data_IF_196190956996
#
_entry.id   IF_196190956996
#
_cell.length_a   1.000
_cell.length_b   1.000
_cell.length_c   1.000
_cell.angle_alpha   90.00
_cell.angle_beta   90.00
_cell.angle_gamma   90.00
#
_symmetry.space_group_name_H-M   'P 1'
#
loop_
_entity.id
_entity.type
_entity.pdbx_description
1 polymer ?
#
# COMPACT_ATOMS: atom_id res chain seq x y z
N UNK A 1 6.61 -6.28 19.59
CA UNK A 1 6.59 -6.53 18.52
C UNK A 1 5.53 -6.19 17.98
N UNK A 2 4.98 -5.17 17.18
CA UNK A 2 3.87 -4.66 16.17
C UNK A 2 4.87 -4.01 15.44
N UNK A 3 4.81 -4.84 14.23
CA UNK A 3 5.23 -3.82 13.04
C UNK A 3 4.56 -2.87 12.01
N UNK A 4 5.71 -2.01 12.79
CA UNK A 4 4.84 -0.62 11.67
C UNK A 4 5.22 -0.47 10.39
N UNK A 5 4.16 -1.48 9.73
CA UNK A 5 4.72 -1.71 7.93
C UNK A 5 4.58 0.36 7.80
N UNK A 6 5.69 1.06 7.77
CA UNK A 6 6.01 1.77 7.07
C UNK A 6 5.64 1.93 5.42
N UNK A 7 4.14 1.67 4.72
CA UNK A 7 3.67 2.41 3.68
C UNK A 7 3.63 3.73 2.97
N UNK A 8 5.38 4.30 2.97
CA UNK A 8 5.79 5.37 2.73
C UNK A 8 6.21 4.70 1.19
N UNK A 9 5.64 5.35 -0.17
CA UNK A 9 5.58 4.63 -1.24
C UNK A 9 5.06 3.86 -1.91
N UNK A 10 3.86 4.55 -2.74
CA UNK A 10 3.24 2.98 -3.64
C UNK A 10 1.56 4.14 -4.19
N UNK A 11 1.78 4.73 -4.87
CA UNK A 11 0.83 5.13 -5.78
C UNK A 11 -0.62 5.12 -5.70
N UNK A 12 -1.32 5.94 -5.36
CA UNK A 12 -2.65 6.05 -5.24
C UNK A 12 -2.81 6.09 -3.19
N UNK A 13 -3.71 6.90 -2.90
CA UNK A 13 -4.61 7.02 -1.42
C UNK A 13 -5.58 5.35 -1.58
N UNK A 14 -5.53 5.22 -0.41
CA UNK A 14 -6.60 3.85 -0.23
C UNK A 14 -8.39 4.01 -0.87
N UNK A 15 -8.63 5.45 -0.53
CA UNK A 15 -9.34 6.23 -0.90
C UNK A 15 -10.02 6.43 -2.39
N UNK A 16 -8.53 7.16 -2.90
CA UNK A 16 -8.75 7.06 -4.37
C UNK A 16 -8.94 5.21 -5.46
N UNK A 17 -8.00 4.72 -4.77
CA UNK A 17 -8.15 3.27 -5.18
C UNK A 17 -9.34 2.85 -5.35
N UNK A 18 -10.37 2.85 -4.10
CA UNK A 18 -12.12 2.05 -3.86
C UNK A 18 -12.49 3.34 -5.16
N UNK A 19 -12.74 4.30 -4.98
CA UNK A 19 -12.79 5.64 -6.16
C UNK A 19 -12.52 5.07 -7.52
N UNK A 20 -11.99 4.62 -7.73
CA UNK A 20 -11.03 3.94 -9.11
C UNK A 20 -11.78 2.63 -9.64
N UNK A 21 -12.33 1.71 -8.00
CA UNK A 21 -12.75 0.35 -8.42
C UNK A 21 -14.30 0.44 -8.38
N UNK A 22 -15.03 1.37 -7.71
CA UNK A 22 -16.27 1.90 -7.84
C UNK A 22 -16.96 2.71 -9.51
N UNK A 23 -15.83 2.94 -9.91
CA UNK A 23 -15.61 4.17 -11.18
C UNK A 23 -15.86 2.59 -12.37
N UNK A 24 -15.33 1.58 -11.95
CA UNK A 24 -14.97 0.59 -12.88
C UNK A 24 -16.14 -0.46 -12.77
N UNK A 25 -16.68 -0.56 -11.53
CA UNK A 25 -17.96 -1.18 -11.19
C UNK A 25 -19.25 -0.60 -12.23
N UNK A 26 -19.16 0.53 -12.20
CA UNK A 26 -20.30 1.75 -13.12
C UNK A 26 -20.03 1.21 -14.75
N UNK A 27 -18.58 1.56 -15.23
CA UNK A 27 -18.21 1.00 -16.77
C UNK A 27 -18.90 -0.15 -16.56
N UNK A 28 -18.66 -1.34 -16.04
CA UNK A 28 -18.72 -2.85 -16.28
C UNK A 28 -20.57 -3.09 -16.35
N UNK A 29 -20.63 -2.39 -15.49
CA UNK A 29 -22.60 -2.56 -15.36
C UNK A 29 -23.33 -1.75 -16.64
N UNK A 30 -22.84 -0.17 -17.08
CA UNK A 30 -23.48 0.37 -17.50
C UNK A 30 -22.74 -0.35 -19.45
N UNK A 31 -21.69 -1.09 -19.83
CA UNK A 31 -21.33 -1.67 -20.90
C UNK A 31 -22.67 -3.21 -21.04
N UNK A 32 -22.50 -4.17 -19.94
CA UNK A 32 -23.12 -5.11 -19.39
C UNK A 32 -24.52 -5.04 -20.00
N UNK A 33 -24.90 -4.00 -19.52
CA UNK A 33 -26.61 -3.89 -19.69
C UNK A 33 -26.86 -2.92 -21.05
N UNK A 34 -26.22 -2.21 -21.55
CA UNK A 34 -25.86 -1.53 -22.96
C UNK A 34 -25.96 -3.10 -24.25
N UNK A 35 -25.09 -3.51 -23.68
CA UNK A 35 -24.93 -5.10 -24.36
C UNK A 35 -26.33 -5.74 -24.66
N UNK A 36 -26.78 -6.00 -23.33
CA UNK A 36 -27.58 -7.07 -23.18
C UNK A 36 -29.03 -6.73 -23.78
N UNK A 37 -29.09 -4.75 -23.70
CA UNK A 37 -30.54 -4.06 -24.32
C UNK A 37 -30.35 -4.13 -25.88
N UNK A 38 -28.75 -3.84 -25.93
CA UNK A 38 -28.84 -4.29 -27.75
C UNK A 38 -28.62 -5.48 -28.92
N UNK A 39 -28.50 -6.37 -27.98
CA UNK A 39 -27.82 -7.46 -28.45
C UNK A 39 -28.62 -9.12 -28.10
N UNK A 40 -29.62 -8.76 -26.79
CA UNK A 40 -30.87 -9.42 -26.21
C UNK A 40 -31.65 -10.01 -27.55
N UNK A 41 -31.55 -11.61 -27.62
CA UNK A 41 -32.73 -11.48 -28.72
C UNK A 41 -34.05 -11.47 -27.86
N UNK A 42 -35.73 -11.55 -28.51
CA UNK A 42 -36.46 -11.64 -28.51
C UNK A 42 -36.76 -12.98 -27.36
N UNK A 43 -37.69 -12.55 -26.38
CA UNK A 43 -37.90 -14.00 -25.47
C UNK A 43 -39.75 -14.37 -25.77
N UNK A 44 -39.70 -15.75 -25.96
CA UNK A 44 -41.22 -15.66 -26.13
C UNK A 44 -42.21 -16.24 -24.84
N UNK A 45 -43.03 -15.45 -24.88
CA UNK A 45 -43.73 -15.20 -23.84
C UNK A 45 -45.40 -16.70 -23.56
N UNK A 46 -45.70 -16.51 -24.87
CA UNK A 46 -46.67 -17.89 -25.55
C UNK A 46 -46.19 -19.06 -26.31
N UNK A 47 -45.11 -19.50 -26.20
CA UNK A 47 -44.49 -20.30 -27.26
C UNK A 47 -44.61 -20.14 -28.71
N UNK A 48 -44.26 -18.55 -28.68
CA UNK A 48 -44.59 -18.44 -30.27
C UNK A 48 -43.51 -18.71 -31.10
N UNK A 49 -42.91 -19.34 -32.23
CA UNK A 49 -41.55 -19.20 -33.48
C UNK A 49 -41.06 -17.45 -33.62
N UNK A 50 -40.22 -17.66 -32.79
CA UNK A 50 -39.23 -16.34 -32.94
C UNK A 50 -38.71 -16.32 -34.29
N UNK A 51 -38.41 -15.15 -35.00
CA UNK A 51 -37.04 -15.00 -36.24
C UNK A 51 -36.05 -14.81 -35.03
N UNK A 52 -35.53 -15.62 -35.00
CA UNK A 52 -34.24 -15.83 -34.46
C UNK A 52 -33.43 -14.88 -35.22
N UNK A 53 -32.26 -13.77 -34.76
CA UNK A 53 -31.02 -13.03 -35.48
C UNK A 53 -30.20 -13.77 -35.97
N UNK A 54 -29.28 -13.80 -36.68
CA UNK A 54 -28.66 -14.86 -37.83
C UNK A 54 -27.35 -14.80 -36.80
N UNK A 55 -27.10 -13.68 -35.57
CA UNK A 55 -25.86 -13.77 -34.71
C UNK A 55 -26.51 -14.89 -33.36
N UNK A 56 -26.28 -15.48 -32.93
CA UNK A 56 -26.70 -16.01 -31.87
C UNK A 56 -26.00 -15.49 -30.28
N UNK A 57 -26.23 -14.31 -29.98
CA UNK A 57 -25.78 -13.80 -28.68
C UNK A 57 -26.39 -14.68 -27.72
N UNK A 58 -25.34 -14.83 -26.42
CA UNK A 58 -25.11 -15.69 -26.01
C UNK A 58 -25.61 -15.00 -24.43
N UNK A 59 -26.74 -13.99 -24.04
CA UNK A 59 -26.64 -13.26 -23.21
C UNK A 59 -26.67 -14.13 -21.97
N UNK A 60 -26.38 -15.19 -21.55
CA UNK A 60 -26.61 -16.12 -20.14
C UNK A 60 -25.17 -16.20 -19.75
N UNK A 61 -24.65 -16.10 -21.32
CA UNK A 61 -22.88 -16.43 -20.44
C UNK A 61 -22.63 -15.02 -20.35
N UNK A 62 -23.11 -13.95 -20.67
CA UNK A 62 -22.28 -12.50 -20.49
C UNK A 62 -23.07 -12.26 -19.29
N UNK A 63 -23.80 -12.36 -18.94
CA UNK A 63 -25.03 -11.90 -17.79
C UNK A 63 -23.91 -12.50 -16.34
N UNK A 64 -23.46 -13.82 -16.86
CA UNK A 64 -22.46 -14.80 -15.57
C UNK A 64 -21.18 -14.43 -15.40
N UNK A 65 -20.91 -13.80 -16.71
CA UNK A 65 -19.33 -13.15 -16.60
C UNK A 65 -19.38 -11.68 -15.74
N UNK A 66 -20.26 -10.89 -15.82
CA UNK A 66 -20.41 -10.07 -15.79
C UNK A 66 -21.06 -9.69 -13.79
N UNK A 67 -21.73 -11.30 -13.74
CA UNK A 67 -22.26 -11.54 -12.49
C UNK A 67 -20.49 -11.87 -11.32
N UNK A 68 -19.70 -12.34 -11.96
CA UNK A 68 -18.84 -12.63 -11.38
C UNK A 68 -17.39 -12.03 -11.30
N UNK A 69 -17.43 -11.09 -12.16
CA UNK A 69 -16.51 -9.73 -12.06
C UNK A 69 -17.17 -8.90 -11.20
N UNK A 70 -17.82 -8.74 -10.76
CA UNK A 70 -18.57 -7.96 -9.93
C UNK A 70 -18.42 -8.29 -8.60
N UNK A 71 -18.88 -9.69 -8.41
CA UNK A 71 -18.42 -10.25 -7.26
C UNK A 71 -17.18 -10.15 -6.74
N UNK A 72 -16.41 -10.47 -7.84
CA UNK A 72 -14.85 -10.05 -7.77
C UNK A 72 -14.36 -8.80 -7.17
N UNK A 73 -14.80 -8.04 -7.52
CA UNK A 73 -14.56 -6.37 -7.45
C UNK A 73 -15.23 -5.70 -5.68
N UNK A 74 -16.51 -6.35 -5.98
CA UNK A 74 -17.28 -6.32 -4.57
C UNK A 74 -16.52 -6.65 -3.85
N UNK A 75 -15.84 -8.15 -3.29
CA UNK A 75 -14.91 -8.83 -2.42
C UNK A 75 -13.47 -7.57 -2.38
N UNK A 76 -12.88 -7.63 -3.35
CA UNK A 76 -12.03 -6.41 -3.14
C UNK A 76 -12.18 -5.40 -2.47
N UNK A 77 -13.45 -4.40 -2.79
CA UNK A 77 -13.74 -3.29 -1.76
C UNK A 77 -13.99 -3.48 -0.67
N UNK A 78 -14.83 -4.87 -0.39
CA UNK A 78 -14.76 -5.03 1.17
C UNK A 78 -13.41 -5.50 1.59
N UNK A 79 -12.54 -6.29 1.15
CA UNK A 79 -11.08 -5.85 1.29
C UNK A 79 -10.66 -4.88 1.44
N UNK A 80 -10.44 -3.95 0.61
CA UNK A 80 -10.09 -2.56 0.87
C UNK A 80 -10.57 -1.45 2.00
N UNK A 81 -12.00 -1.56 2.22
CA UNK A 81 -12.86 -1.53 3.31
C UNK A 81 -12.74 -1.66 4.53
N UNK A 82 -11.83 -3.24 4.64
CA UNK A 82 -11.34 -3.60 5.93
C UNK A 82 -9.91 -3.37 6.20
N UNK A 83 -9.50 -2.65 5.54
CA UNK A 83 -7.81 -1.80 5.15
C UNK A 83 -7.78 -0.54 6.20
N UNK A 84 -8.98 -0.32 5.74
CA UNK A 84 -8.99 1.57 6.24
C UNK A 84 -8.81 1.55 7.89
N UNK A 85 -8.42 2.75 8.31
CA UNK A 85 -7.70 3.24 9.49
C UNK A 85 -9.27 3.20 10.15
N UNK A 86 -9.38 2.74 11.82
CA UNK A 86 -10.79 2.97 12.39
C UNK A 86 -10.36 4.18 12.65
N UNK A 87 -11.55 5.14 12.00
CA UNK A 87 -12.05 6.66 12.29
C UNK A 87 -12.35 6.78 13.65
N UNK A 88 -11.02 7.84 14.59
CA UNK A 88 -11.36 7.80 15.68
C UNK A 88 -12.89 9.05 15.54
N UNK A 89 -13.53 9.36 16.22
CA UNK A 89 -14.74 9.53 16.47
C UNK A 89 -14.70 10.96 16.82
N UNK A 90 -13.57 11.51 17.32
CA UNK A 90 -13.69 13.00 17.09
C UNK A 90 -11.81 13.79 16.62
N UNK A 91 -12.33 14.33 15.63
CA UNK A 91 -10.86 15.22 15.01
C UNK A 91 -9.98 15.62 16.18
N UNK A 92 -10.38 16.23 17.34
CA UNK A 92 -9.58 16.67 18.20
C UNK A 92 -9.07 15.51 18.99
N UNK A 93 -9.25 14.47 18.78
CA UNK A 93 -8.73 13.23 19.23
C UNK A 93 -7.52 12.53 17.96
N UNK A 94 -7.71 12.75 17.27
CA UNK A 94 -6.20 12.42 15.76
C UNK A 94 -5.72 13.79 16.09
N UNK A 95 -5.72 15.00 16.08
CA UNK A 95 -5.08 16.05 16.77
C UNK A 95 -3.73 15.97 17.85
N UNK A 96 -4.51 15.41 19.07
CA UNK A 96 -4.01 15.22 20.13
C UNK A 96 -3.27 14.39 19.76
N UNK A 97 -3.36 12.71 18.92
CA UNK A 97 -2.52 12.13 18.71
C UNK A 97 -0.88 12.33 17.64
N UNK A 98 -1.12 13.18 16.65
CA UNK A 98 -0.38 14.02 15.70
C UNK A 98 0.54 15.13 17.07
N UNK A 99 0.51 15.69 17.43
CA UNK A 99 0.79 15.93 18.69
C UNK A 99 1.46 15.43 19.60
N UNK A 100 1.29 14.21 20.58
CA UNK A 100 1.65 13.67 21.03
C UNK A 100 2.89 12.61 19.60
N UNK A 101 2.65 12.36 19.04
CA UNK A 101 3.83 11.95 17.85
C UNK A 101 4.88 12.70 17.60
N UNK A 102 4.07 13.97 16.95
CA UNK A 102 5.23 14.75 16.84
C UNK A 102 6.32 15.28 18.12
N UNK A 103 5.70 15.20 19.51
CA UNK A 103 6.66 15.53 20.60
C UNK A 103 7.21 14.32 20.40
N UNK A 104 6.82 12.81 20.81
CA UNK A 104 8.15 11.81 20.39
C UNK A 104 8.71 11.71 19.33
N UNK A 105 8.48 12.18 18.47
CA UNK A 105 9.67 12.54 17.11
C UNK A 105 10.37 13.27 17.21
N UNK A 106 10.60 14.32 17.83
CA UNK A 106 11.27 15.40 18.35
C UNK A 106 12.35 14.80 19.21
N UNK A 107 11.76 14.24 20.56
CA UNK A 107 12.52 13.73 21.63
C UNK A 107 13.43 12.13 21.13
N UNK A 108 12.70 11.57 20.12
CA UNK A 108 13.54 10.79 19.68
C UNK A 108 14.95 11.19 18.79
N UNK A 109 14.66 12.25 17.52
CA UNK A 109 15.33 12.82 17.09
C UNK A 109 16.88 13.14 18.20
N UNK A 110 16.80 13.92 19.56
CA UNK A 110 17.92 14.58 20.62
C UNK A 110 18.02 13.09 20.64
N UNK A 111 17.30 12.17 21.35
CA UNK A 111 18.35 10.80 21.60
C UNK A 111 19.25 10.14 20.35
N UNK A 112 18.71 10.07 19.43
CA UNK A 112 19.64 10.05 18.29
C UNK A 112 20.58 10.51 18.38
N UNK A 113 21.04 11.91 18.49
CA UNK A 113 21.74 12.37 18.22
C UNK A 113 22.98 12.62 19.30
N UNK A 114 22.49 12.41 20.52
CA UNK A 114 22.89 11.77 21.72
C UNK A 114 23.85 10.17 21.49
N UNK A 115 23.11 9.45 20.97
CA UNK A 115 23.93 8.30 20.86
C UNK A 115 24.78 8.37 19.52
N UNK A 116 24.87 9.29 18.32
CA UNK A 116 25.56 9.13 17.13
C UNK A 116 26.55 9.98 17.77
N UNK A 117 26.57 11.31 18.89
CA UNK A 117 28.06 11.88 19.34
C UNK A 117 28.62 11.11 20.26
N UNK A 118 27.98 10.10 21.19
CA UNK A 118 28.66 9.16 21.78
C UNK A 118 29.56 7.97 20.62
N UNK A 119 28.90 7.49 19.94
CA UNK A 119 29.25 6.52 19.04
C UNK A 119 30.78 7.37 18.03
N UNK A 120 30.18 8.23 17.60
CA UNK A 120 31.82 9.52 16.99
C UNK A 120 32.84 9.65 18.37
N UNK A 121 32.73 9.91 19.67
CA UNK A 121 33.67 10.05 20.25
C UNK A 121 34.55 8.83 20.72
N UNK A 122 33.82 7.64 20.54
CA UNK A 122 34.25 6.18 20.61
C UNK A 122 34.76 5.69 19.41
N UNK A 123 34.14 5.99 18.41
CA UNK A 123 35.31 6.24 17.23
C UNK A 123 36.60 6.30 16.96
N UNK A 124 36.95 8.16 17.30
CA UNK A 124 37.37 9.02 17.48
C UNK A 124 39.06 8.10 18.27
N UNK A 125 38.16 7.86 19.63
CA UNK A 125 39.34 7.07 20.51
C UNK A 125 39.90 5.75 20.11
N UNK A 126 39.37 5.26 19.33
CA UNK A 126 39.67 3.90 18.65
C UNK A 126 40.84 4.18 17.59
N UNK A 127 40.96 5.10 17.08
CA UNK A 127 41.48 5.79 15.92
C UNK A 127 42.67 6.37 16.77
N UNK A 128 42.81 6.84 17.41
CA UNK A 128 43.62 7.73 18.44
C UNK A 128 44.20 6.08 18.64
N UNK A 129 44.17 5.15 19.26
CA UNK A 129 44.45 4.23 20.24
C UNK A 129 45.40 3.60 19.00
N UNK A 130 44.44 3.32 17.81
CA UNK A 130 45.16 2.52 16.78
C UNK A 130 46.24 3.27 16.02
N UNK A 131 46.46 4.61 16.08
CA UNK A 131 47.12 5.47 15.83
C UNK A 131 48.49 5.09 16.94
N UNK A 132 48.35 5.16 18.12
CA UNK A 132 49.45 5.13 18.92
C UNK A 132 50.17 3.88 18.55
N UNK A 133 49.12 2.50 18.66
CA UNK A 133 49.81 0.94 18.56
C UNK A 133 50.56 1.45 17.17
N UNK A 134 49.94 1.86 16.03
CA UNK A 134 51.17 1.81 15.11
C UNK A 134 52.18 2.87 14.61
N UNK A 135 51.95 4.26 15.53
CA UNK A 135 53.38 4.31 16.04
C UNK A 135 54.81 3.55 16.85
N UNK A 136 54.40 2.73 18.00
CA UNK A 136 54.75 1.65 18.74
C UNK A 136 55.52 0.51 18.15
N UNK A 137 54.88 0.17 17.04
CA UNK A 137 55.30 -0.92 16.23
C UNK A 137 56.46 -0.46 14.97
N UNK A 138 56.44 0.85 14.37
CA UNK A 138 57.31 1.54 13.65
C UNK A 138 58.54 1.51 14.61
N UNK A 139 58.21 2.48 15.76
CA UNK A 139 59.52 2.80 16.70
C UNK A 139 60.02 1.37 16.96
N UNK A 140 59.45 -0.07 17.31
CA UNK A 140 59.90 -1.05 17.73
C UNK A 140 61.12 -1.51 16.27
N UNK A 141 60.23 -1.44 15.13
CA UNK A 141 60.72 -1.87 14.10
C UNK A 141 61.91 -1.17 13.19
N UNK A 142 62.23 0.12 13.72
CA UNK A 142 63.21 1.02 13.81
C UNK A 142 64.44 0.53 14.80
N UNK A 143 64.33 -0.05 15.85
CA UNK A 143 65.22 -0.24 16.69
C UNK A 143 65.86 -1.37 16.68
N UNK A 144 64.90 -2.52 15.63
CA UNK A 144 65.53 -4.04 15.76
C UNK A 144 66.82 -3.73 14.56
N UNK A 145 66.27 -2.44 13.40
CA UNK A 145 67.66 -2.32 12.47
C UNK A 145 68.40 -1.99 13.10
N UNK A 146 69.05 -1.62 14.23
CA UNK A 146 70.41 -0.77 14.62
C UNK A 146 70.93 -1.88 15.32
#
# INVERSE_FOLDING_TARGET
MTTTSNNVGGCVDLVSQMQFELNRMSELFLSTVGELQRDAGPVPVNNEELIRPTTSYDSASRSKGFALELMQASTNMTLMISKLPTPMDAEQDQLARILDLQCRNIQLEKELEAEFQRAQQKLAQAQDLYGLLAEHELNSHMAMKQ
#
